data_IF_114262213278
#
_entry.id   IF_114262213278
#
_cell.length_a   1.000
_cell.length_b   1.000
_cell.length_c   1.000
_cell.angle_alpha   90.00
_cell.angle_beta   90.00
_cell.angle_gamma   90.00
#
_symmetry.space_group_name_H-M   'P 1'
#
loop_
_entity.id
_entity.type
_entity.pdbx_description
1 polymer ?
#
# COMPACT_ATOMS: atom_id res chain seq x y z
N UNK A 1 -3.81 13.15 -6.72
CA UNK A 1 -3.19 13.82 -6.19
C UNK A 1 -3.55 14.98 -5.27
N UNK A 2 -4.74 15.76 -6.35
CA UNK A 2 -5.79 16.75 -6.07
C UNK A 2 -6.23 16.18 -4.90
N UNK A 3 -7.13 15.10 -4.76
CA UNK A 3 -8.29 14.66 -3.65
C UNK A 3 -6.60 14.37 -2.14
N UNK A 4 -5.49 13.95 -2.30
CA UNK A 4 -4.59 13.12 -1.50
C UNK A 4 -3.83 15.01 -1.05
N UNK A 5 -4.00 15.75 -1.50
CA UNK A 5 -3.13 17.24 -0.90
C UNK A 5 -4.46 17.76 -0.20
N UNK A 6 -6.00 17.64 -0.58
CA UNK A 6 -6.88 17.50 0.32
C UNK A 6 -7.31 16.96 2.03
N UNK A 7 -6.87 15.90 1.39
CA UNK A 7 -6.82 14.78 2.50
C UNK A 7 -5.44 15.38 3.65
N UNK A 8 -4.44 15.84 3.24
CA UNK A 8 -3.22 16.39 3.86
C UNK A 8 -3.97 17.59 4.43
N UNK A 9 -4.69 18.54 3.97
CA UNK A 9 -4.71 19.66 4.71
C UNK A 9 -5.63 19.53 6.17
N UNK A 10 -6.50 18.64 5.71
CA UNK A 10 -7.69 18.46 6.63
C UNK A 10 -7.37 17.46 7.97
N UNK A 11 -5.84 17.37 8.00
CA UNK A 11 -4.74 16.38 8.40
C UNK A 11 -6.16 15.28 9.69
N UNK A 12 -6.26 14.14 8.73
CA UNK A 12 -7.00 12.67 9.02
C UNK A 12 -6.43 12.51 10.28
N UNK A 13 -6.98 11.27 11.39
CA UNK A 13 -6.41 10.43 11.97
C UNK A 13 -6.06 8.89 11.08
N UNK A 14 -7.23 8.92 10.21
CA UNK A 14 -7.19 8.13 9.51
C UNK A 14 -7.18 8.57 7.77
N UNK A 15 -6.30 7.76 6.57
CA UNK A 15 -6.40 8.14 5.12
C UNK A 15 -6.38 6.60 4.47
N UNK A 16 -7.87 6.55 4.05
CA UNK A 16 -7.92 5.75 2.92
C UNK A 16 -7.60 6.04 1.71
N UNK A 17 -6.77 4.88 1.04
CA UNK A 17 -6.16 5.40 0.11
C UNK A 17 -6.82 4.07 -1.29
N UNK A 18 -7.60 3.87 -2.03
CA UNK A 18 -7.94 3.09 -3.05
C UNK A 18 -6.87 2.99 -4.28
N UNK A 19 -6.33 2.04 -4.70
CA UNK A 19 -5.42 1.79 -5.83
C UNK A 19 -4.60 3.27 -6.15
N UNK A 20 -3.56 3.98 -5.53
CA UNK A 20 -3.70 5.18 -5.67
C UNK A 20 -2.26 5.45 -6.76
N UNK A 21 -1.99 4.19 -6.94
CA UNK A 21 -0.54 4.23 -8.24
C UNK A 21 -1.75 3.78 -9.45
N UNK A 22 -2.59 3.54 -9.39
CA UNK A 22 -3.21 3.13 -10.51
C UNK A 22 -3.40 3.91 -11.74
N UNK A 23 -2.87 3.43 -12.88
CA UNK A 23 -2.70 4.19 -14.43
C UNK A 23 -1.32 4.77 -13.82
N UNK A 24 -0.51 4.98 -12.81
CA UNK A 24 0.29 6.03 -13.27
C UNK A 24 1.76 5.72 -13.60
N UNK A 25 2.18 6.27 -14.24
CA UNK A 25 3.96 6.40 -14.35
C UNK A 25 4.90 5.58 -13.21
N UNK A 26 5.89 4.95 -13.31
CA UNK A 26 6.70 4.29 -11.75
C UNK A 26 7.28 5.29 -11.25
N UNK A 27 7.30 6.47 -11.75
CA UNK A 27 8.40 7.59 -11.29
C UNK A 27 6.86 8.40 -10.54
N UNK A 28 6.19 8.33 -10.88
CA UNK A 28 4.95 9.40 -10.15
C UNK A 28 4.25 8.27 -9.00
N UNK A 29 4.78 6.89 -9.44
CA UNK A 29 4.18 5.80 -7.95
C UNK A 29 4.99 6.16 -6.94
N UNK A 30 6.27 5.85 -7.42
CA UNK A 30 7.40 6.05 -6.52
C UNK A 30 7.56 7.31 -5.75
N UNK A 31 6.12 8.65 -5.96
CA UNK A 31 6.50 9.69 -5.08
C UNK A 31 6.04 9.48 -4.18
N UNK A 32 4.66 8.43 -4.68
CA UNK A 32 3.36 8.50 -3.98
C UNK A 32 3.51 8.09 -2.86
N UNK A 33 4.00 6.97 -3.13
CA UNK A 33 4.54 5.45 -2.40
C UNK A 33 5.14 6.40 -0.94
N UNK A 34 6.27 7.12 -1.72
CA UNK A 34 6.67 8.07 -0.73
C UNK A 34 6.40 9.27 0.85
N UNK A 35 5.19 9.82 -0.30
CA UNK A 35 4.34 10.49 0.65
C UNK A 35 3.52 10.02 1.74
N UNK A 36 3.14 7.98 1.23
CA UNK A 36 2.53 7.41 1.87
C UNK A 36 3.14 7.27 3.45
N UNK A 37 4.56 6.24 3.01
CA UNK A 37 5.63 6.73 4.26
C UNK A 37 5.93 7.89 4.99
N UNK A 38 6.01 8.69 4.59
CA UNK A 38 5.99 10.56 5.02
C UNK A 38 4.82 10.38 6.26
N UNK A 39 3.39 10.38 5.75
CA UNK A 39 2.54 10.09 6.41
C UNK A 39 2.29 9.21 7.25
N UNK A 40 2.53 8.28 7.28
CA UNK A 40 3.03 6.96 7.92
C UNK A 40 3.78 7.49 9.13
N UNK A 41 5.07 8.17 8.76
CA UNK A 41 6.10 8.22 9.76
C UNK A 41 5.05 9.61 11.24
N UNK A 42 4.74 10.54 10.69
CA UNK A 42 3.66 11.22 11.40
C UNK A 42 2.52 10.87 12.40
N UNK A 43 2.09 9.84 12.07
CA UNK A 43 1.41 8.92 12.93
C UNK A 43 -0.12 8.95 12.56
N UNK A 44 -0.26 9.34 11.31
CA UNK A 44 -1.47 8.94 10.51
C UNK A 44 -1.25 7.97 10.35
N UNK A 45 -2.82 6.73 10.81
CA UNK A 45 -3.33 5.47 10.12
C UNK A 45 -3.77 5.47 9.19
N UNK A 46 -2.96 4.50 7.60
CA UNK A 46 -3.53 4.40 6.46
C UNK A 46 -3.69 2.99 6.35
N UNK A 47 -5.16 3.30 5.21
CA UNK A 47 -5.13 1.73 4.50
C UNK A 47 -5.30 1.74 3.28
N UNK A 48 -4.41 1.65 2.62
CA UNK A 48 -4.09 1.14 1.33
C UNK A 48 -4.48 0.09 0.38
N UNK A 49 -5.44 0.19 -0.32
CA UNK A 49 -5.69 -0.95 -1.14
C UNK A 49 -5.03 -0.79 -2.15
N UNK A 50 -4.28 -1.86 -2.54
CA UNK A 50 -3.20 -1.79 -3.84
C UNK A 50 -2.84 -3.24 -4.48
N UNK A 51 -3.09 -3.05 -5.97
CA UNK A 51 -2.73 -3.98 -6.13
C UNK A 51 -1.53 -4.28 -6.90
N UNK A 52 -0.36 -3.44 -6.81
CA UNK A 52 1.26 -3.64 -6.46
C UNK A 52 1.63 -3.49 -5.52
N UNK A 53 1.67 -5.01 -4.91
CA UNK A 53 1.98 -5.63 -4.08
C UNK A 53 3.10 -5.47 -3.54
N UNK A 54 4.15 -5.27 -4.30
CA UNK A 54 5.52 -5.20 -3.82
C UNK A 54 5.54 -3.88 -3.48
N UNK A 55 5.04 -2.30 -4.00
CA UNK A 55 5.05 -1.60 -3.08
C UNK A 55 4.46 -0.95 -1.92
N UNK A 56 3.44 -1.71 -2.25
CA UNK A 56 2.74 -1.73 -0.95
C UNK A 56 2.92 -2.16 0.22
N UNK A 57 3.71 -3.82 0.35
CA UNK A 57 4.30 -4.20 1.09
C UNK A 57 5.88 -3.47 1.41
N UNK A 58 6.10 -2.95 0.86
CA UNK A 58 7.33 -1.66 1.38
C UNK A 58 7.22 -1.04 2.48
N UNK A 59 5.53 -0.20 1.95
CA UNK A 59 5.26 0.77 3.09
C UNK A 59 4.32 0.28 4.41
N UNK A 60 3.92 -0.76 4.84
CA UNK A 60 2.96 -1.29 4.96
C UNK A 60 3.76 -1.86 6.08
N UNK A 61 2.92 -2.01 7.57
CA UNK A 61 3.16 -2.98 8.86
C UNK A 61 2.39 -3.62 8.60
N UNK A 62 1.56 -4.24 8.00
CA UNK A 62 0.66 -5.23 8.07
C UNK A 62 0.05 -5.27 6.91
N UNK A 63 -0.35 -6.51 6.18
CA UNK A 63 -1.43 -6.89 5.24
C UNK A 63 -2.36 -7.86 5.05
N UNK A 64 -2.93 -7.86 4.12
CA UNK A 64 -4.02 -8.58 4.01
C UNK A 64 -4.60 -8.82 2.65
N UNK A 65 -4.22 -10.12 2.45
CA UNK A 65 -4.24 -10.58 0.93
C UNK A 65 -6.27 -10.90 0.86
N UNK A 66 -6.59 -9.98 -0.71
CA UNK A 66 -8.32 -10.59 -0.63
C UNK A 66 -8.54 -11.58 -1.67
N UNK A 67 -8.74 -12.67 -1.87
CA UNK A 67 -8.89 -13.17 -3.39
C UNK A 67 -10.71 -13.57 -2.76
N UNK A 68 -11.67 -12.89 -3.87
CA UNK A 68 -13.20 -13.33 -4.12
C UNK A 68 -13.70 -12.61 -2.72
N UNK A 69 -13.19 -11.86 -2.15
CA UNK A 69 -13.69 -11.07 -1.13
C UNK A 69 -13.62 -11.84 0.72
N UNK A 70 -12.34 -12.77 0.02
CA UNK A 70 -12.03 -13.10 1.05
C UNK A 70 -10.33 -13.00 1.91
N UNK A 71 -10.40 -12.85 3.02
CA UNK A 71 -9.19 -12.45 3.34
C UNK A 71 -8.21 -14.18 3.31
N UNK A 72 -7.13 -14.36 2.43
CA UNK A 72 -6.52 -15.46 2.23
C UNK A 72 -5.39 -15.43 3.17
N UNK A 73 -4.72 -14.49 3.18
CA UNK A 73 -3.49 -14.67 3.72
C UNK A 73 -3.20 -13.30 4.72
N UNK A 74 -2.65 -13.11 5.57
CA UNK A 74 -2.36 -11.96 6.94
C UNK A 74 -1.12 -12.21 7.37
N UNK A 75 -0.63 -11.33 7.58
CA UNK A 75 0.53 -10.85 8.18
C UNK A 75 1.22 -9.52 8.54
N UNK A 76 2.60 -9.76 9.01
CA UNK A 76 3.48 -8.60 8.98
C UNK A 76 3.70 -8.63 7.85
N UNK A 77 3.58 -7.32 7.15
CA UNK A 77 4.38 -6.34 5.65
C UNK A 77 5.15 -8.03 5.56
N UNK A 78 6.78 -7.71 6.24
CA UNK A 78 8.06 -8.35 5.79
C UNK A 78 7.99 -9.91 5.89
N UNK A 79 6.78 -10.29 7.03
CA UNK A 79 6.36 -11.58 6.05
C UNK A 79 5.62 -12.30 5.31
N UNK A 80 5.14 -11.35 5.01
CA UNK A 80 3.81 -11.40 3.59
C UNK A 80 5.32 -11.32 1.90
N UNK A 81 5.81 -10.12 2.49
CA UNK A 81 7.04 -10.09 1.15
C UNK A 81 7.82 -11.56 1.16
N UNK A 82 8.04 -12.29 1.94
CA UNK A 82 8.89 -13.16 2.01
C UNK A 82 7.99 -14.54 1.84
N UNK A 83 6.88 -14.50 1.68
CA UNK A 83 5.71 -15.76 1.59
C UNK A 83 5.90 -16.31 0.35
N UNK A 84 6.15 -17.55 -0.12
CA UNK A 84 6.46 -18.01 -1.23
C UNK A 84 5.36 -17.66 -2.46
N UNK A 85 3.78 -18.15 -1.92
CA UNK A 85 2.67 -17.77 -2.25
C UNK A 85 2.46 -16.57 -2.66
N UNK A 86 2.64 -15.35 -1.84
CA UNK A 86 2.76 -14.05 -2.33
C UNK A 86 4.12 -13.45 -3.26
N UNK A 87 4.63 -14.09 -3.44
CA UNK A 87 6.09 -14.45 -4.37
C UNK A 87 5.51 -14.75 -5.86
N UNK A 88 5.16 -15.57 -5.43
CA UNK A 88 4.98 -16.24 -7.45
C UNK A 88 3.54 -15.80 -7.49
N UNK A 89 2.50 -15.08 -6.62
CA UNK A 89 1.00 -14.69 -7.11
C UNK A 89 1.26 -13.17 -7.79
N UNK A 90 1.99 -12.36 -6.83
CA UNK A 90 2.03 -10.94 -6.94
C UNK A 90 3.05 -10.64 -6.95
N UNK A 91 4.41 -11.11 -6.44
CA UNK A 91 5.82 -10.19 -6.65
C UNK A 91 6.44 -10.46 -8.14
N UNK A 92 6.27 -11.69 -8.65
CA UNK A 92 6.60 -12.31 -9.73
C UNK A 92 7.91 -13.10 -8.98
N UNK A 93 9.25 -13.82 -10.34
CA UNK A 93 9.99 -14.58 -9.81
C UNK A 93 11.18 -13.55 -9.94
N UNK A 94 11.33 -12.39 -9.91
CA UNK A 94 12.50 -11.52 -10.14
C UNK A 94 12.58 -10.41 -9.11
#
# INVERSE_FOLDING_TARGET
MLAMGRALMAKPRLLMLDEPSLGLAPLIVRDIFRIIADLRATGVAILLVEQNARAALQVADRGYVLETGRVTLEGDAGALAGDSRIVEMYLGAG
#
